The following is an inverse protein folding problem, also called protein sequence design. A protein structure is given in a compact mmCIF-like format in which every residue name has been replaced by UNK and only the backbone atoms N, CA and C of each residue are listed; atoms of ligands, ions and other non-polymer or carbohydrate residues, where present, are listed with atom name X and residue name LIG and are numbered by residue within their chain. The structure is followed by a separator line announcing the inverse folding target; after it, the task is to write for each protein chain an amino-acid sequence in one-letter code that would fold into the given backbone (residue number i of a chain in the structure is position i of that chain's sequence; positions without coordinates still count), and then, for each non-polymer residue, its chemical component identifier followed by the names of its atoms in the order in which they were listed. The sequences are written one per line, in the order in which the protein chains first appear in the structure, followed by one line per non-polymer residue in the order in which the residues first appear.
data_IF_651044747863
#
_entry.id   IF_651044747863
#
_cell.length_a   1.000
_cell.length_b   1.000
_cell.length_c   1.000
_cell.angle_alpha   90.00
_cell.angle_beta   90.00
_cell.angle_gamma   90.00
#
_symmetry.space_group_name_H-M   'P 1'
#
loop_
_entity.id
_entity.type
_entity.pdbx_description
1 polymer ?
#
# COMPACT_ATOMS: atom_id res chain seq x y z
N UNK A 1 -7.67 11.35 -3.90
CA UNK A 1 -8.38 10.47 -3.72
C UNK A 1 -6.81 9.69 -3.03
N UNK A 2 -5.38 9.26 -3.11
CA UNK A 2 -4.71 8.90 -2.07
C UNK A 2 -4.65 9.11 -0.60
N UNK A 3 -5.04 10.68 -0.62
CA UNK A 3 -4.24 11.12 1.08
C UNK A 3 -6.10 10.57 2.03
N UNK A 4 -7.16 10.06 1.18
CA UNK A 4 -8.27 9.67 2.21
C UNK A 4 -7.70 8.27 2.31
N UNK A 5 -7.03 7.53 2.15
CA UNK A 5 -6.64 6.35 2.06
C UNK A 5 -5.62 6.24 3.16
N UNK A 6 -4.66 6.84 2.86
CA UNK A 6 -3.94 7.31 3.99
C UNK A 6 -3.43 8.09 4.80
N UNK A 7 -4.81 8.96 5.15
CA UNK A 7 -4.57 9.86 6.18
C UNK A 7 -4.62 9.32 7.36
N UNK A 8 -5.19 7.83 8.25
CA UNK A 8 -4.72 7.43 9.17
C UNK A 8 -3.23 7.38 9.76
N UNK A 9 -2.41 6.76 8.44
CA UNK A 9 -1.13 6.34 9.23
C UNK A 9 0.09 7.44 8.81
N UNK A 10 -0.93 8.31 8.41
CA UNK A 10 -0.11 9.82 8.34
C UNK A 10 0.23 10.37 9.96
N UNK A 11 -1.63 10.16 10.79
CA UNK A 11 -1.49 10.14 11.74
C UNK A 11 -0.43 9.59 12.95
N UNK A 12 -0.06 8.66 12.62
CA UNK A 12 0.47 7.67 13.28
C UNK A 12 2.02 7.37 13.49
N UNK A 13 2.81 7.98 12.56
CA UNK A 13 4.21 8.79 12.03
C UNK A 13 4.83 9.15 13.15
N UNK A 14 6.18 7.87 13.49
CA UNK A 14 6.46 8.21 14.89
C UNK A 14 6.04 7.17 15.85
N UNK A 15 5.18 6.81 15.80
CA UNK A 15 4.55 5.43 16.45
C UNK A 15 4.18 3.96 15.61
N UNK A 16 5.42 3.57 15.60
CA UNK A 16 5.99 2.30 14.88
C UNK A 16 4.47 1.23 14.59
N UNK A 17 3.81 0.24 15.57
CA UNK A 17 2.78 -0.24 15.71
C UNK A 17 1.49 0.45 15.10
N UNK A 18 1.43 1.31 15.23
CA UNK A 18 0.11 1.82 15.09
C UNK A 18 0.23 2.89 13.31
N UNK A 19 1.43 3.18 13.27
CA UNK A 19 1.74 3.31 11.70
C UNK A 19 1.87 2.12 11.03
N UNK A 20 2.29 0.96 11.18
CA UNK A 20 2.18 0.28 10.04
C UNK A 20 0.57 -0.65 9.93
N UNK A 21 0.09 -0.93 11.46
CA UNK A 21 -1.33 -1.50 11.25
C UNK A 21 -2.22 -0.23 10.38
N UNK A 22 -2.17 1.04 10.54
CA UNK A 22 -3.15 1.98 9.48
C UNK A 22 -2.30 1.94 8.09
N UNK A 23 -1.38 1.59 8.02
CA UNK A 23 -0.68 1.45 6.36
C UNK A 23 -1.36 0.56 6.07
N UNK A 24 -1.10 -1.21 6.00
CA UNK A 24 -1.35 -2.46 5.53
C UNK A 24 -3.16 -1.92 5.95
N UNK A 25 -3.73 -1.14 6.30
CA UNK A 25 -5.48 -1.00 6.29
C UNK A 25 -5.51 -0.35 5.61
N UNK A 26 -4.56 0.61 4.82
CA UNK A 26 -5.27 1.78 4.06
C UNK A 26 -4.54 1.41 2.74
N UNK A 27 -3.85 0.21 2.37
CA UNK A 27 -3.71 -0.33 1.18
C UNK A 27 -4.46 -1.28 1.15
N UNK A 28 -5.12 -2.13 1.52
CA UNK A 28 -6.45 -2.65 1.64
C UNK A 28 -7.18 -2.28 1.18
N UNK A 29 -7.62 -1.39 2.37
CA UNK A 29 -9.10 -0.75 1.64
C UNK A 29 -9.02 0.11 0.22
N UNK A 30 -7.58 0.67 0.07
CA UNK A 30 -7.15 0.86 -1.79
C UNK A 30 -7.78 -0.30 -2.24
N UNK A 31 -7.35 -1.12 -2.51
CA UNK A 31 -7.54 -2.40 -3.41
C UNK A 31 -9.11 -3.21 -3.16
N UNK A 32 -9.61 -2.92 -2.21
CA UNK A 32 -10.86 -2.77 -2.21
C UNK A 32 -11.80 -2.35 -2.77
N UNK A 33 -11.70 -0.74 -2.56
CA UNK A 33 -12.22 -0.04 -3.23
C UNK A 33 -12.08 0.17 -4.89
N UNK A 34 -11.07 -0.46 -5.53
CA UNK A 34 -10.30 -0.13 -6.55
C UNK A 34 -10.60 -1.79 -7.54
N UNK A 35 -10.03 -2.77 -7.19
CA UNK A 35 -10.15 -4.51 -7.37
C UNK A 35 -11.66 -4.81 -6.87
N UNK A 36 -12.50 -3.94 -6.32
CA UNK A 36 -13.66 -4.71 -5.80
C UNK A 36 -13.18 -6.29 -5.69
N UNK A 37 -12.57 -6.49 -4.79
CA UNK A 37 -12.13 -7.75 -3.97
C UNK A 37 -12.39 -7.90 -2.41
N UNK A 38 -12.42 -8.91 -1.78
CA UNK A 38 -12.57 -9.04 -0.53
C UNK A 38 -11.58 -9.94 0.13
N UNK A 39 -11.01 -9.69 1.29
CA UNK A 39 -9.98 -9.61 2.34
C UNK A 39 -9.39 -11.21 1.60
N UNK A 40 -10.31 -11.89 1.81
CA UNK A 40 -9.99 -13.49 2.08
C UNK A 40 -9.08 -13.35 0.80
N UNK A 41 -9.59 -12.87 -0.26
CA UNK A 41 -8.89 -13.79 -1.67
C UNK A 41 -7.92 -12.39 -1.85
N UNK A 42 -7.31 -11.65 -1.34
CA UNK A 42 -5.83 -10.94 -1.27
C UNK A 42 -4.76 -11.94 -1.04
N UNK A 43 -4.34 -12.20 -1.97
CA UNK A 43 -2.68 -12.38 -1.87
C UNK A 43 -2.33 -11.92 -3.27
N UNK A 44 -1.15 -12.12 -3.55
CA UNK A 44 0.05 -11.42 -4.45
C UNK A 44 -0.40 -11.53 -5.98
N UNK A 45 -0.59 -12.74 -6.32
CA UNK A 45 -0.89 -13.90 -7.62
C UNK A 45 -2.07 -12.61 -8.11
N UNK A 46 -3.23 -13.20 -6.53
CA UNK A 46 -4.33 -12.02 -7.42
C UNK A 46 -4.69 -10.68 -7.86
N UNK A 47 -3.80 -10.22 -6.64
CA UNK A 47 -3.48 -8.44 -6.87
C UNK A 47 -2.81 -8.07 -8.27
N UNK A 48 -1.85 -8.83 -8.47
CA UNK A 48 -0.92 -8.50 -9.79
C UNK A 48 -1.73 -9.30 -11.16
N UNK A 49 -2.68 -10.20 -11.41
CA UNK A 49 -3.39 -10.08 -12.42
C UNK A 49 -4.70 -9.51 -12.24
N UNK A 50 -5.13 -9.39 -11.36
CA UNK A 50 -6.61 -7.87 -11.13
C UNK A 50 -6.11 -6.56 -11.65
N UNK A 51 -4.41 -6.38 -11.31
CA UNK A 51 -4.03 -4.58 -11.82
C UNK A 51 -3.59 -5.08 -13.48
N UNK A 52 -2.55 -6.36 -13.76
CA UNK A 52 -2.98 -6.49 -15.30
C UNK A 52 -4.11 -6.60 -16.20
N UNK A 53 -5.41 -7.69 -15.76
CA UNK A 53 -6.54 -7.40 -16.30
C UNK A 53 -6.66 -6.01 -16.61
N UNK A 54 -6.40 -4.78 -15.68
CA UNK A 54 -6.74 -3.49 -15.75
C UNK A 54 -5.49 -2.42 -16.77
N UNK A 55 -4.94 -3.00 -17.26
CA UNK A 55 -3.78 -2.73 -17.78
C UNK A 55 -3.11 -1.40 -17.11
N UNK A 56 -2.73 -1.73 -16.26
CA UNK A 56 -1.53 -1.09 -15.21
C UNK A 56 -0.45 -1.78 -15.71
N UNK A 57 0.34 -0.91 -15.68
CA UNK A 57 1.83 -0.94 -15.99
C UNK A 57 3.00 -1.78 -14.98
N UNK A 58 3.33 -3.38 -15.88
CA UNK A 58 4.10 -3.80 -15.04
C UNK A 58 4.92 -3.43 -13.49
N UNK A 59 5.96 -2.33 -14.49
CA UNK A 59 6.88 -1.80 -13.23
C UNK A 59 5.71 -0.75 -11.92
N UNK A 60 4.53 -0.21 -12.54
CA UNK A 60 3.74 0.09 -10.89
C UNK A 60 3.45 -1.04 -10.77
N UNK A 61 2.82 -1.70 -10.79
CA UNK A 61 2.23 -3.29 -9.76
C UNK A 61 3.58 -3.54 -9.20
N UNK A 62 4.52 -3.93 -9.56
CA UNK A 62 6.08 -4.33 -8.86
C UNK A 62 6.27 -3.22 -7.80
N UNK A 63 6.22 -2.25 -8.24
CA UNK A 63 6.26 -0.77 -6.96
C UNK A 63 5.41 -0.86 -5.92
N UNK A 64 4.13 -1.62 -6.30
CA UNK A 64 3.25 -1.81 -5.20
C UNK A 64 3.16 -3.10 -4.47
N UNK A 65 3.82 -4.13 -5.19
CA UNK A 65 4.00 -5.60 -4.49
C UNK A 65 4.89 -5.13 -3.42
N UNK A 66 6.31 -4.36 -3.78
CA UNK A 66 7.09 -3.41 -2.73
C UNK A 66 6.75 -3.08 -1.77
N UNK A 67 5.71 -2.76 -1.39
CA UNK A 67 5.04 -1.46 -0.51
C UNK A 67 4.19 -2.54 -0.30
N UNK A 68 4.12 -3.46 -0.11
CA UNK A 68 3.09 -4.23 0.46
C UNK A 68 4.33 -5.30 1.52
N UNK A 69 5.63 -5.58 0.53
CA UNK A 69 6.16 -6.59 0.88
C UNK A 69 7.26 -5.66 2.50
N UNK A 70 7.67 -4.76 2.04
CA UNK A 70 8.00 -3.48 3.26
C UNK A 70 7.30 -3.26 3.97
N UNK A 71 5.91 -3.27 4.42
CA UNK A 71 5.10 -2.76 5.16
C UNK A 71 5.02 -4.09 6.35
N UNK A 72 4.91 -5.39 5.68
CA UNK A 72 5.08 -6.79 6.47
C UNK A 72 5.78 -6.72 7.18
N UNK A 73 7.39 -6.42 6.48
CA UNK A 73 8.93 -6.84 6.95
C UNK A 73 9.12 -6.14 7.82
N UNK A 74 8.42 -4.25 7.90
CA UNK A 74 8.36 -3.55 8.74
C UNK A 74 8.23 -3.61 10.29
N UNK A 75 6.88 -4.34 10.12
CA UNK A 75 6.54 -4.58 11.27
C UNK A 75 7.18 -5.53 12.38
N UNK A 76 8.34 -6.36 11.96
CA UNK A 76 8.78 -7.12 12.28
C UNK A 76 10.41 -6.80 13.21
N UNK A 77 10.92 -6.05 12.23
CA UNK A 77 12.24 -5.15 12.15
C UNK A 77 12.43 -4.36 12.79
N UNK A 78 13.59 -3.80 13.50
CA UNK A 78 13.45 -1.99 13.92
C UNK A 78 13.46 -1.20 12.69
N UNK A 79 12.99 -0.04 13.40
CA UNK A 79 12.82 0.72 11.82
C UNK A 79 13.02 2.15 12.55
N UNK A 80 13.20 3.49 11.86
CA UNK A 80 13.65 5.05 12.40
C UNK A 80 12.17 5.53 11.71
N UNK A 81 12.16 7.03 12.25
CA UNK A 81 11.24 8.11 12.03
C UNK A 81 11.13 8.45 10.43
N UNK A 82 12.64 8.11 10.34
CA UNK A 82 13.12 8.34 8.64
C UNK A 82 12.60 7.43 7.37
N UNK A 83 12.63 6.22 7.93
CA UNK A 83 11.92 4.72 7.57
C UNK A 83 10.94 4.97 7.09
N UNK A 84 10.02 5.13 8.35
CA UNK A 84 8.17 5.08 8.39
C UNK A 84 8.19 6.32 7.31
N UNK A 85 8.36 7.99 7.27
CA UNK A 85 8.22 8.08 6.43
C UNK A 85 8.31 8.32 4.83
N UNK A 86 9.59 7.99 4.66
CA UNK A 86 10.07 7.06 3.13
C UNK A 86 9.04 6.00 2.64
N UNK A 87 8.77 5.06 3.94
CA UNK A 87 7.71 4.37 3.31
C UNK A 87 6.11 4.40 3.11
N UNK A 88 5.53 5.58 3.69
CA UNK A 88 4.42 6.24 3.45
C UNK A 88 4.32 7.04 2.43
N UNK A 89 5.99 7.78 2.18
CA UNK A 89 5.76 8.20 0.65
C UNK A 89 5.82 7.52 -0.44
N UNK A 90 6.59 6.63 -0.53
CA UNK A 90 6.11 5.37 -1.32
C UNK A 90 5.19 4.83 -1.49
N UNK A 91 4.12 4.43 -0.99
CA UNK A 91 3.12 4.29 -0.91
C UNK A 91 2.15 5.00 -0.84
N UNK A 92 2.17 6.60 -1.26
CA UNK A 92 1.28 7.43 -1.50
C UNK A 92 1.89 7.76 -2.97
N UNK A 93 2.54 7.74 -3.36
CA UNK A 93 3.25 7.31 -4.64
C UNK A 93 2.93 6.08 -5.73
N UNK A 94 2.82 5.37 -5.00
CA UNK A 94 2.58 4.04 -5.83
C UNK A 94 0.82 4.09 -5.65
N UNK A 95 0.35 4.01 -5.00
CA UNK A 95 -1.07 4.50 -4.70
C UNK A 95 -1.71 5.78 -6.28
N UNK A 96 -0.49 6.76 -5.99
CA UNK A 96 -1.21 7.82 -6.88
C UNK A 96 -0.87 7.09 -8.17
N UNK A 97 0.15 6.53 -8.62
CA UNK A 97 0.31 5.62 -9.80
C UNK A 97 -0.59 5.11 -10.52
N UNK A 98 -1.16 3.80 -9.66
CA UNK A 98 -2.19 3.06 -9.74
C UNK A 98 -3.74 3.95 -10.24
N UNK A 99 -3.95 5.18 -9.58
CA UNK A 99 -5.06 6.04 -9.52
C UNK A 99 -5.42 6.85 -11.01
N UNK A 100 -4.15 7.09 -11.15
CA UNK A 100 -3.90 7.49 -12.55
C UNK A 100 -3.93 6.78 -13.98
N UNK A 101 -3.20 5.10 -13.74
CA UNK A 101 -3.77 4.18 -14.62
C UNK A 101 -5.15 3.57 -14.81
N UNK A 102 -6.12 3.42 -13.78
CA UNK A 102 -7.26 3.33 -13.74
C UNK A 102 -8.23 4.46 -14.31
#
# INVERSE_FOLDING_TARGET
MARKYLSQAKKELGKKEAFYIALEKALHNFLKAKLNIETSDISKEKITSLLEDRNIDAATINEFMEVLDDCDFARYTPTTNVMMQQEFDKAKQVITKIDKQL
#
